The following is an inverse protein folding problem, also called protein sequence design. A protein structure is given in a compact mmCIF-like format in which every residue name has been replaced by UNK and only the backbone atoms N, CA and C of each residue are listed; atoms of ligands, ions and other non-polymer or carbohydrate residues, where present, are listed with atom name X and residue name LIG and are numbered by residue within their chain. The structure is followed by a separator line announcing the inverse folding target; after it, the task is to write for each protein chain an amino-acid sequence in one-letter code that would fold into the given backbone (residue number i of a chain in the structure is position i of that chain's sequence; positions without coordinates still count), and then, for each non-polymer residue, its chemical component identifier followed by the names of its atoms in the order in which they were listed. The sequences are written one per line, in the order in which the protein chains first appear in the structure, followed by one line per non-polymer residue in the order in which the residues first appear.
data_IF_775790115857
#
_entry.id   IF_775790115857
#
_cell.length_a   1.000
_cell.length_b   1.000
_cell.length_c   1.000
_cell.angle_alpha   90.00
_cell.angle_beta   90.00
_cell.angle_gamma   90.00
#
_symmetry.space_group_name_H-M   'P 1'
#
loop_
_entity.id
_entity.type
_entity.pdbx_description
1 polymer ?
#
# COMPACT_ATOMS: atom_id res chain seq x y z
N UNK A 1 -36.32 -2.61 3.39
CA UNK A 1 -37.05 -2.17 3.84
C UNK A 1 -37.01 -0.54 3.47
N UNK A 2 -38.19 0.18 3.96
CA UNK A 2 -38.22 1.57 3.25
C UNK A 2 -37.23 2.84 4.16
N UNK A 3 -36.55 3.32 4.30
CA UNK A 3 -36.13 4.47 5.04
C UNK A 3 -36.66 5.71 4.56
N UNK A 4 -37.52 5.90 5.52
CA UNK A 4 -37.94 7.46 5.82
C UNK A 4 -36.81 8.73 5.93
N UNK A 5 -36.87 9.70 4.99
CA UNK A 5 -36.27 10.40 5.27
C UNK A 5 -36.30 11.23 6.49
N UNK A 6 -36.21 11.78 7.59
CA UNK A 6 -36.08 12.78 8.62
C UNK A 6 -36.70 14.25 8.26
N UNK A 7 -38.07 15.13 8.70
CA UNK A 7 -38.26 15.75 8.19
C UNK A 7 -36.81 17.22 8.91
N UNK A 8 -36.56 18.34 7.92
CA UNK A 8 -35.57 19.52 7.97
C UNK A 8 -36.26 19.95 9.46
N UNK A 9 -35.28 20.43 10.47
CA UNK A 9 -35.30 21.50 11.26
C UNK A 9 -34.39 22.39 11.82
N UNK A 10 -34.02 23.35 11.26
CA UNK A 10 -32.83 24.47 11.29
C UNK A 10 -31.90 24.26 12.07
N UNK A 11 -30.58 24.58 11.74
CA UNK A 11 -29.21 24.94 12.79
C UNK A 11 -28.06 24.35 12.22
N UNK A 12 -28.18 23.37 11.61
CA UNK A 12 -26.74 22.94 10.91
C UNK A 12 -26.39 22.59 9.50
N UNK A 13 -25.50 23.01 9.02
CA UNK A 13 -25.08 23.32 7.60
C UNK A 13 -25.27 21.46 7.78
N UNK A 14 -26.04 21.13 6.58
CA UNK A 14 -25.65 19.80 5.93
C UNK A 14 -25.03 19.31 5.49
N UNK A 15 -24.00 18.08 6.10
CA UNK A 15 -22.80 17.94 5.67
C UNK A 15 -22.30 18.14 4.16
N UNK A 16 -21.12 18.49 3.83
CA UNK A 16 -21.23 18.66 2.19
C UNK A 16 -20.47 17.24 1.58
N UNK A 17 -20.35 16.25 2.24
CA UNK A 17 -19.71 14.94 1.78
C UNK A 17 -20.87 13.99 3.05
N UNK A 18 -21.31 12.99 2.46
CA UNK A 18 -22.10 12.07 2.67
C UNK A 18 -21.55 11.13 3.80
N UNK A 19 -19.95 10.72 3.14
CA UNK A 19 -19.07 9.68 3.81
C UNK A 19 -17.37 10.10 3.43
N UNK A 20 -16.22 9.93 4.26
CA UNK A 20 -15.07 10.00 3.91
C UNK A 20 -14.40 8.51 4.06
N UNK A 21 -13.09 7.93 3.09
CA UNK A 21 -12.83 6.70 3.39
C UNK A 21 -11.70 7.12 2.57
N UNK A 22 -10.34 7.05 4.17
CA UNK A 22 -8.84 7.20 3.73
C UNK A 22 -8.36 5.64 3.89
N UNK A 23 -7.41 5.19 3.17
CA UNK A 23 -7.17 3.52 2.99
C UNK A 23 -6.11 3.15 2.31
N UNK A 24 -4.54 3.23 3.14
CA UNK A 24 -3.46 2.74 1.93
C UNK A 24 -2.30 3.42 2.47
N UNK A 25 -2.42 4.18 3.43
CA UNK A 25 -1.35 5.71 3.71
C UNK A 25 -0.71 4.62 5.32
N UNK A 26 0.97 4.69 5.28
CA UNK A 26 1.78 4.10 5.82
C UNK A 26 2.09 5.67 6.84
N UNK A 27 2.35 6.78 5.76
CA UNK A 27 2.49 8.42 6.17
C UNK A 27 1.95 8.98 5.74
N UNK A 28 1.91 10.13 6.65
CA UNK A 28 1.04 11.47 6.29
C UNK A 28 1.62 12.71 6.59
N UNK A 29 1.75 13.82 5.42
CA UNK A 29 2.47 14.46 5.78
C UNK A 29 1.55 15.60 6.57
N UNK A 30 2.82 16.93 7.27
CA UNK A 30 1.57 17.47 7.54
C UNK A 30 0.40 18.54 7.40
N UNK A 31 0.49 18.55 5.98
CA UNK A 31 -0.23 19.61 5.04
C UNK A 31 -1.68 18.54 5.02
N UNK A 32 -1.20 17.25 4.53
CA UNK A 32 -2.35 16.13 4.35
C UNK A 32 -2.92 15.72 5.66
N UNK A 33 -2.58 16.15 6.71
CA UNK A 33 -3.29 15.70 8.04
C UNK A 33 -4.17 16.93 8.18
N UNK A 34 -3.07 18.17 8.10
CA UNK A 34 -4.63 19.79 8.40
C UNK A 34 -5.64 19.55 7.45
N UNK A 35 -5.75 19.28 5.59
CA UNK A 35 -6.53 19.02 5.25
C UNK A 35 -7.85 18.16 5.20
N UNK A 36 -7.39 16.62 6.09
CA UNK A 36 -8.35 15.94 6.47
C UNK A 36 -8.53 17.04 7.62
N UNK A 37 -7.94 17.13 9.09
CA UNK A 37 -8.47 17.81 9.81
C UNK A 37 -9.77 19.23 9.36
N UNK A 38 -9.55 19.84 8.13
CA UNK A 38 -10.25 20.53 8.21
C UNK A 38 -11.58 19.78 7.61
N UNK A 39 -11.20 18.75 6.41
CA UNK A 39 -12.27 18.12 5.59
C UNK A 39 -13.46 16.97 6.79
N UNK A 40 -12.96 16.36 7.93
CA UNK A 40 -14.04 15.54 8.56
C UNK A 40 -14.89 16.46 9.22
N UNK A 41 -14.98 17.77 9.53
CA UNK A 41 -16.41 18.42 10.11
C UNK A 41 -17.21 18.91 8.83
N UNK A 42 -16.91 18.32 7.37
CA UNK A 42 -18.11 18.86 6.93
C UNK A 42 -18.64 17.17 5.98
N UNK A 43 -18.18 16.10 6.36
CA UNK A 43 -18.57 14.65 6.25
C UNK A 43 -19.58 14.42 6.87
N UNK A 44 -20.44 13.70 6.93
CA UNK A 44 -21.22 12.91 7.59
C UNK A 44 -20.79 11.65 8.59
N UNK A 45 -20.10 10.82 7.60
CA UNK A 45 -19.15 9.88 8.43
C UNK A 45 -17.65 10.03 7.84
N UNK A 46 -16.77 9.43 8.84
CA UNK A 46 -15.34 9.80 8.55
C UNK A 46 -14.81 8.48 8.47
N UNK A 47 -14.04 7.47 7.94
CA UNK A 47 -14.05 6.36 8.26
C UNK A 47 -12.51 6.36 7.62
N UNK A 48 -11.24 6.09 8.83
CA UNK A 48 -9.59 6.29 8.32
C UNK A 48 -8.75 5.25 8.92
N UNK A 49 -8.10 4.55 7.89
CA UNK A 49 -7.61 3.60 8.09
C UNK A 49 -6.40 2.98 8.21
N UNK A 50 -5.79 2.93 9.55
CA UNK A 50 -4.46 2.68 10.06
C UNK A 50 -4.13 1.34 10.28
N UNK A 51 -2.67 1.39 9.22
CA UNK A 51 -2.03 -0.40 9.36
C UNK A 51 -1.29 -0.70 10.75
N UNK A 52 -1.97 -0.91 11.79
CA UNK A 52 -1.46 -1.02 12.86
C UNK A 52 -1.71 -2.15 13.35
N UNK A 53 -0.95 -2.84 14.24
CA UNK A 53 -1.72 -3.52 15.29
C UNK A 53 -2.32 -3.47 16.15
N UNK A 54 -2.41 -2.40 17.05
CA UNK A 54 -3.01 -1.64 18.14
C UNK A 54 -3.01 -0.81 18.16
N UNK A 55 -4.31 0.57 18.46
CA UNK A 55 -4.45 1.98 18.32
C UNK A 55 -3.01 2.27 19.41
N UNK A 56 -2.14 3.16 19.28
CA UNK A 56 -1.15 3.44 19.76
C UNK A 56 -1.39 4.59 20.79
N UNK A 57 -1.08 4.53 22.07
CA UNK A 57 -1.14 5.86 23.48
C UNK A 57 -0.48 6.81 23.15
N UNK A 58 0.90 6.66 22.29
CA UNK A 58 2.10 7.18 22.91
C UNK A 58 3.38 6.39 21.31
N UNK A 59 3.73 7.40 20.45
CA UNK A 59 5.17 6.95 19.44
C UNK A 59 6.06 6.11 20.16
N UNK A 60 5.89 4.83 19.49
CA UNK A 60 7.27 3.70 19.79
C UNK A 60 8.46 3.90 19.57
N UNK A 61 9.61 3.22 19.77
CA UNK A 61 10.71 4.17 19.47
C UNK A 61 10.76 3.79 17.96
N UNK A 62 11.90 4.55 17.48
CA UNK A 62 12.10 4.46 16.25
C UNK A 62 12.70 3.61 15.07
N UNK A 63 13.09 2.59 15.95
CA UNK A 63 13.28 1.17 15.67
C UNK A 63 11.83 0.11 15.08
N UNK A 64 10.88 0.44 15.48
CA UNK A 64 9.33 -0.16 15.64
C UNK A 64 9.33 0.48 13.68
N UNK A 65 8.73 -1.04 13.78
CA UNK A 65 8.42 -1.14 11.99
C UNK A 65 7.24 -0.52 12.19
N UNK A 66 6.56 -0.11 13.25
CA UNK A 66 5.11 0.77 12.48
C UNK A 66 5.35 2.20 13.21
N UNK A 67 6.51 2.74 13.35
CA UNK A 67 7.02 4.12 13.86
C UNK A 67 5.93 5.29 13.13
N UNK A 68 6.04 4.92 11.79
CA UNK A 68 5.81 5.63 10.56
C UNK A 68 4.47 5.84 10.74
N UNK A 69 3.48 4.50 10.26
CA UNK A 69 2.14 4.95 11.12
C UNK A 69 1.74 5.11 12.76
N UNK A 70 2.09 4.90 13.22
CA UNK A 70 1.79 5.41 14.57
C UNK A 70 1.99 7.20 14.54
N UNK A 71 2.79 7.46 13.91
CA UNK A 71 2.86 8.76 13.92
C UNK A 71 1.92 9.52 13.15
N UNK A 72 1.86 9.06 12.19
CA UNK A 72 0.48 9.65 11.30
C UNK A 72 -0.92 9.37 12.11
N UNK A 73 -1.02 8.08 12.43
CA UNK A 73 -2.10 7.91 13.53
C UNK A 73 -2.44 9.11 14.22
N UNK A 74 -1.13 9.47 15.33
CA UNK A 74 -1.87 10.06 16.64
C UNK A 74 -1.31 11.72 16.17
N UNK A 75 -0.60 12.00 15.30
CA UNK A 75 -0.39 13.18 14.22
C UNK A 75 -2.11 13.81 13.91
N UNK A 76 -2.71 12.64 13.43
CA UNK A 76 -4.13 12.88 13.30
C UNK A 76 -5.05 13.23 14.25
N UNK A 77 -5.24 12.21 15.72
CA UNK A 77 -5.55 11.95 15.89
C UNK A 77 -5.66 13.14 17.60
N UNK A 78 -4.66 14.12 16.87
CA UNK A 78 -4.71 15.22 18.21
C UNK A 78 -4.86 16.43 17.33
N UNK A 79 -4.97 16.73 15.82
CA UNK A 79 -5.73 17.50 15.61
C UNK A 79 -7.18 17.28 15.57
N UNK A 80 -7.88 16.32 15.55
CA UNK A 80 -9.28 15.69 15.33
C UNK A 80 -9.70 15.95 17.05
N UNK A 81 -9.49 15.83 17.85
CA UNK A 81 -8.94 15.83 19.26
C UNK A 81 -9.54 16.92 19.89
N UNK A 82 -11.23 17.13 20.30
CA UNK A 82 -11.33 18.42 21.26
C UNK A 82 -12.06 19.35 20.34
N UNK A 83 -12.00 18.85 18.78
CA UNK A 83 -12.78 19.63 17.64
C UNK A 83 -14.33 19.37 17.90
N UNK A 84 -14.77 20.65 18.39
CA UNK A 84 -16.85 20.78 17.92
C UNK A 84 -17.21 19.76 16.82
N UNK A 85 -18.07 19.22 17.23
CA UNK A 85 -18.95 18.46 16.01
C UNK A 85 -18.48 16.91 15.34
N UNK A 86 -17.31 16.68 16.15
CA UNK A 86 -16.54 15.49 15.64
C UNK A 86 -16.52 14.19 16.82
N UNK A 87 -17.71 13.42 16.96
CA UNK A 87 -17.25 12.40 17.82
C UNK A 87 -16.26 11.31 17.22
N UNK A 88 -14.86 11.19 17.70
CA UNK A 88 -13.79 10.08 17.50
C UNK A 88 -14.23 8.67 18.19
N UNK A 89 -14.44 7.85 17.31
CA UNK A 89 -14.67 6.52 17.70
C UNK A 89 -13.01 5.65 16.76
N UNK A 90 -12.42 4.85 18.20
CA UNK A 90 -11.41 4.32 17.61
C UNK A 90 -12.09 2.65 17.64
N UNK A 91 -11.37 1.80 16.21
CA UNK A 91 -12.26 0.35 16.40
C UNK A 91 -11.07 -0.17 15.57
N UNK A 92 -10.42 -1.38 16.90
CA UNK A 92 -9.06 -2.33 16.06
C UNK A 92 -10.10 -3.42 15.67
N UNK A 93 -9.32 -3.86 14.05
CA UNK A 93 -9.96 -4.91 13.53
C UNK A 93 -9.12 -5.99 13.91
N UNK A 94 -9.98 -6.88 14.52
CA UNK A 94 -8.73 -8.32 14.96
C UNK A 94 -8.70 -9.17 14.24
N UNK A 95 -7.64 -9.16 13.38
CA UNK A 95 -7.15 -10.14 12.55
C UNK A 95 -7.28 -11.63 13.09
N UNK A 96 -8.61 -11.88 11.92
CA UNK A 96 -8.69 -13.29 12.50
C UNK A 96 -7.49 -14.41 11.41
N UNK A 97 -7.25 -15.60 12.25
CA UNK A 97 -6.34 -16.16 12.10
C UNK A 97 -6.72 -17.36 11.18
N UNK A 98 -6.60 -17.40 9.70
CA UNK A 98 -7.35 -18.04 9.37
C UNK A 98 -7.87 -17.39 8.09
N UNK A 99 -8.47 -16.09 7.98
CA UNK A 99 -9.05 -15.01 7.39
C UNK A 99 -7.77 -14.08 6.84
N UNK A 100 -7.04 -14.23 6.74
CA UNK A 100 -6.27 -13.49 5.77
C UNK A 100 -5.32 -14.34 4.31
N UNK A 101 -4.67 -13.09 3.79
CA UNK A 101 -4.40 -13.68 2.34
C UNK A 101 -3.43 -14.75 2.70
N UNK A 102 -3.01 -15.18 3.61
CA UNK A 102 -1.93 -15.80 3.74
C UNK A 102 -2.29 -17.41 4.12
N UNK A 103 -2.67 -18.87 3.92
CA UNK A 103 -3.38 -20.18 4.57
C UNK A 103 -2.49 -20.22 5.56
N UNK A 104 -3.23 -20.73 6.53
CA UNK A 104 -2.67 -20.76 8.24
C UNK A 104 -1.02 -22.15 7.70
N UNK A 105 -0.26 -22.23 8.64
CA UNK A 105 0.61 -23.40 8.53
C UNK A 105 1.16 -22.85 7.55
N UNK A 106 1.48 -21.72 6.40
CA UNK A 106 2.07 -21.72 5.36
C UNK A 106 3.68 -21.44 5.63
N UNK A 107 4.67 -21.14 4.95
CA UNK A 107 6.00 -20.60 5.08
C UNK A 107 5.68 -18.91 5.16
N UNK A 108 4.47 -17.81 4.11
CA UNK A 108 4.44 -16.89 4.23
C UNK A 108 3.22 -16.21 5.75
N UNK A 109 2.79 -16.96 5.99
CA UNK A 109 1.71 -16.62 7.26
C UNK A 109 2.98 -16.51 8.43
N UNK A 110 3.99 -17.47 8.72
CA UNK A 110 5.15 -17.27 9.35
C UNK A 110 5.86 -16.14 9.21
N UNK A 111 6.13 -15.82 8.31
CA UNK A 111 6.86 -14.76 7.75
C UNK A 111 6.43 -13.47 8.25
N UNK A 112 5.12 -13.34 7.88
CA UNK A 112 3.96 -11.89 8.05
C UNK A 112 4.13 -12.31 9.87
N UNK A 113 3.79 -13.55 10.24
CA UNK A 113 3.69 -12.91 11.83
C UNK A 113 5.06 -12.87 12.25
N UNK A 114 5.92 -13.46 11.98
CA UNK A 114 7.39 -13.21 12.85
C UNK A 114 7.81 -12.14 12.20
N UNK A 115 7.48 -11.17 11.76
CA UNK A 115 8.54 -10.09 10.62
C UNK A 115 8.99 -9.03 12.01
N UNK A 116 8.41 -8.72 13.15
CA UNK A 116 9.02 -7.92 13.89
C UNK A 116 9.92 -9.00 14.88
N UNK A 117 9.49 -10.16 15.24
CA UNK A 117 10.02 -10.95 16.15
C UNK A 117 10.72 -12.22 15.22
N UNK A 118 12.08 -11.90 14.67
CA UNK A 118 12.12 -13.21 13.84
C UNK A 118 12.40 -14.48 14.24
N UNK A 119 11.89 -15.96 14.12
CA UNK A 119 11.25 -16.89 14.83
C UNK A 119 11.65 -18.17 13.36
N UNK A 120 12.58 -18.76 13.88
CA UNK A 120 12.44 -20.00 12.80
C UNK A 120 11.44 -21.17 12.37
N UNK A 121 11.28 -21.26 11.16
CA UNK A 121 10.45 -21.66 10.78
C UNK A 121 10.27 -23.07 10.46
N UNK A 122 10.02 -23.96 11.35
CA UNK A 122 10.14 -25.79 11.58
C UNK A 122 9.76 -26.51 10.76
N UNK A 123 9.07 -25.94 9.42
CA UNK A 123 8.39 -26.69 8.66
C UNK A 123 9.10 -26.59 7.09
N UNK A 124 8.53 -27.38 6.15
CA UNK A 124 8.65 -27.79 4.74
C UNK A 124 8.22 -26.15 4.32
N UNK A 125 8.69 -25.44 3.71
CA UNK A 125 8.51 -23.73 3.04
C UNK A 125 7.90 -24.16 2.04
N UNK A 126 8.09 -25.41 1.27
CA UNK A 126 7.15 -25.34 0.06
C UNK A 126 7.51 -24.80 -1.15
N UNK A 127 6.62 -24.71 -2.37
CA UNK A 127 6.89 -23.45 -3.35
C UNK A 127 6.14 -22.37 -2.95
N UNK A 128 6.05 -21.97 -1.93
CA UNK A 128 5.40 -20.37 -1.53
C UNK A 128 6.38 -19.44 -1.17
N UNK A 129 7.65 -19.69 -0.51
CA UNK A 129 8.62 -18.95 -0.39
C UNK A 129 9.82 -19.94 -0.84
N UNK A 130 10.72 -18.71 -1.51
CA UNK A 130 11.98 -19.21 -2.04
C UNK A 130 13.37 -18.39 -2.08
N UNK A 131 14.19 -18.47 -2.04
CA UNK A 131 15.30 -17.55 -1.99
C UNK A 131 16.05 -18.16 -3.33
N UNK A 132 16.55 -16.93 -4.16
CA UNK A 132 17.55 -17.62 -4.93
C UNK A 132 18.94 -16.32 -5.09
N UNK A 133 20.18 -17.23 -5.27
CA UNK A 133 21.25 -16.16 -5.67
C UNK A 133 21.21 -16.25 -7.19
N UNK A 134 21.47 -14.75 -7.35
CA UNK A 134 22.09 -14.21 -8.72
C UNK A 134 23.28 -13.72 -8.88
N UNK A 135 23.94 -13.82 -10.22
CA UNK A 135 25.66 -13.55 -10.36
C UNK A 135 25.07 -11.56 -10.62
N UNK A 136 24.01 -11.23 -11.03
CA UNK A 136 24.23 -10.05 -11.33
C UNK A 136 22.44 -9.25 -11.78
N UNK A 137 22.08 -8.20 -12.02
CA UNK A 137 20.29 -7.95 -11.73
C UNK A 137 19.76 -8.21 -13.07
N UNK A 138 20.58 -8.41 -14.25
CA UNK A 138 20.03 -9.15 -15.68
C UNK A 138 19.85 -10.82 -15.31
N UNK A 139 20.51 -11.39 -14.77
CA UNK A 139 20.32 -12.59 -14.04
C UNK A 139 18.88 -12.89 -13.38
N UNK A 140 18.38 -12.11 -12.41
CA UNK A 140 17.42 -11.96 -11.41
C UNK A 140 16.42 -11.73 -12.20
N UNK A 141 16.44 -10.77 -13.06
CA UNK A 141 15.20 -10.32 -13.93
C UNK A 141 14.62 -11.11 -14.71
N UNK A 142 15.68 -12.41 -15.63
CA UNK A 142 15.48 -13.28 -15.59
C UNK A 142 15.12 -14.42 -14.90
N UNK A 143 15.44 -14.65 -14.05
CA UNK A 143 15.09 -15.57 -13.14
C UNK A 143 13.37 -15.17 -12.60
N UNK A 144 13.14 -13.74 -11.94
CA UNK A 144 11.63 -13.62 -12.25
C UNK A 144 10.75 -13.34 -13.51
N UNK A 145 11.71 -13.48 -14.84
CA UNK A 145 10.72 -14.01 -15.94
C UNK A 145 10.07 -14.87 -16.25
N UNK A 146 11.34 -16.35 -15.57
CA UNK A 146 11.08 -18.10 -15.68
C UNK A 146 9.89 -17.94 -14.16
N UNK A 147 10.03 -17.14 -13.25
CA UNK A 147 9.32 -17.76 -12.42
C UNK A 147 7.78 -17.07 -12.43
N UNK A 148 7.09 -16.31 -13.48
CA UNK A 148 6.04 -15.61 -13.78
C UNK A 148 5.55 -16.49 -15.04
N UNK A 149 6.12 -16.99 -16.00
CA UNK A 149 6.24 -17.46 -16.62
C UNK A 149 5.41 -19.15 -16.23
N UNK A 150 6.21 -20.09 -15.62
CA UNK A 150 5.89 -20.87 -14.85
C UNK A 150 4.51 -20.93 -14.02
N UNK A 151 4.32 -19.82 -13.02
CA UNK A 151 2.94 -19.24 -12.78
C UNK A 151 1.64 -19.28 -13.37
N UNK A 152 2.00 -18.53 -14.66
CA UNK A 152 0.94 -18.79 -15.81
C UNK A 152 0.86 -19.68 -16.43
N UNK A 153 1.83 -20.57 -16.70
CA UNK A 153 1.76 -22.21 -17.27
C UNK A 153 0.85 -22.78 -16.61
N UNK A 154 0.77 -22.93 -15.23
CA UNK A 154 0.08 -23.57 -14.04
C UNK A 154 -1.62 -23.16 -14.11
N UNK A 155 -1.40 -21.69 -14.55
CA UNK A 155 -2.77 -21.18 -14.91
C UNK A 155 -3.03 -20.11 -13.97
N UNK A 156 -1.89 -19.28 -13.68
CA UNK A 156 -2.07 -18.40 -13.21
C UNK A 156 -2.23 -17.01 -14.43
N UNK A 157 -2.88 -15.88 -13.57
CA UNK A 157 -2.50 -14.24 -14.73
C UNK A 157 -1.44 -13.48 -14.90
N UNK A 158 -1.00 -13.34 -15.41
CA UNK A 158 0.15 -11.92 -15.51
C UNK A 158 -0.27 -11.02 -14.48
N UNK A 159 -1.41 -10.27 -14.23
CA UNK A 159 -2.19 -9.35 -13.24
C UNK A 159 -2.02 -10.07 -11.79
N UNK A 160 -1.85 -11.18 -11.31
CA UNK A 160 -1.47 -11.84 -10.24
C UNK A 160 -0.47 -11.75 -10.41
N UNK A 161 0.72 -11.13 -10.25
CA UNK A 161 1.86 -11.38 -10.74
C UNK A 161 2.30 -9.72 -10.49
N UNK A 162 3.57 -9.63 -9.34
CA UNK A 162 4.20 -8.38 -9.34
C UNK A 162 5.83 -8.81 -9.03
N UNK A 163 6.47 -7.60 -9.34
CA UNK A 163 8.28 -7.62 -9.41
C UNK A 163 8.16 -6.46 -8.28
N UNK A 164 8.75 -6.70 -6.88
CA UNK A 164 8.79 -5.52 -6.79
C UNK A 164 10.72 -5.10 -6.39
N UNK A 165 11.10 -4.00 -6.54
CA UNK A 165 12.36 -3.82 -6.55
C UNK A 165 12.50 -2.70 -5.55
N UNK A 166 14.14 -2.28 -5.16
CA UNK A 166 14.16 -1.38 -4.11
C UNK A 166 14.30 0.33 -5.27
N UNK A 167 15.16 0.13 -6.18
CA UNK A 167 15.71 1.18 -6.94
C UNK A 167 15.03 0.77 -8.24
N UNK A 168 14.49 1.30 -8.49
CA UNK A 168 13.65 1.25 -10.08
C UNK A 168 14.65 1.63 -11.73
N UNK A 169 15.62 2.64 -11.22
CA UNK A 169 16.08 2.92 -12.20
C UNK A 169 17.00 1.76 -12.70
N UNK A 170 18.01 1.09 -12.37
CA UNK A 170 19.10 0.15 -12.62
C UNK A 170 18.08 -1.02 -13.37
N UNK A 171 17.10 -1.31 -12.73
CA UNK A 171 16.43 -2.30 -13.27
C UNK A 171 15.47 -1.82 -14.65
N UNK A 172 14.78 -1.18 -14.52
CA UNK A 172 13.86 -0.61 -15.58
C UNK A 172 14.34 -0.91 -16.69
N UNK A 173 15.58 -0.63 -17.72
CA UNK A 173 15.88 -1.21 -18.46
C UNK A 173 15.90 -2.78 -18.83
N UNK A 174 16.31 -3.54 -18.27
CA UNK A 174 16.89 -4.60 -17.89
C UNK A 174 15.29 -5.23 -17.92
N UNK A 175 14.53 -4.92 -17.11
CA UNK A 175 13.16 -5.66 -16.71
C UNK A 175 12.03 -5.44 -18.50
N UNK A 176 12.29 -4.18 -19.02
CA UNK A 176 11.88 -3.78 -20.39
C UNK A 176 12.00 -4.69 -21.27
N UNK A 177 13.60 -5.02 -21.43
CA UNK A 177 14.27 -5.78 -22.81
C UNK A 177 13.99 -7.39 -22.33
N UNK A 178 14.15 -7.53 -20.56
CA UNK A 178 13.68 -9.26 -20.53
C UNK A 178 12.40 -9.40 -20.62
N UNK A 179 11.34 -8.73 -20.27
CA UNK A 179 9.96 -9.15 -20.59
C UNK A 179 9.59 -8.69 -21.94
N UNK A 180 10.08 -7.95 -22.97
CA UNK A 180 9.67 -7.82 -24.07
C UNK A 180 10.04 -9.22 -24.81
N UNK A 181 11.44 -9.68 -24.50
CA UNK A 181 11.53 -11.16 -25.05
C UNK A 181 11.23 -11.80 -24.67
N UNK A 182 10.82 -12.15 -23.52
CA UNK A 182 9.77 -13.39 -22.81
C UNK A 182 8.53 -13.23 -22.76
N UNK A 183 7.96 -12.07 -23.80
CA UNK A 183 6.51 -11.51 -24.20
C UNK A 183 5.43 -11.69 -22.94
N UNK A 184 6.54 -11.14 -21.87
CA UNK A 184 5.22 -10.76 -20.74
C UNK A 184 4.94 -9.21 -20.68
N UNK A 185 3.61 -9.15 -20.55
CA UNK A 185 2.87 -7.87 -20.77
C UNK A 185 3.26 -7.29 -19.12
N UNK A 186 3.81 -6.02 -18.96
CA UNK A 186 3.71 -5.79 -17.69
C UNK A 186 3.74 -3.92 -17.86
N UNK A 187 3.04 -3.45 -16.63
CA UNK A 187 3.32 -1.86 -16.26
C UNK A 187 4.32 -1.30 -15.04
N UNK A 188 5.14 -0.55 -15.73
CA UNK A 188 6.32 -0.26 -14.60
C UNK A 188 5.56 0.94 -13.79
N UNK A 189 5.84 1.64 -12.65
CA UNK A 189 5.42 2.14 -12.25
C UNK A 189 6.52 3.46 -12.14
N UNK A 190 6.66 4.43 -13.45
CA UNK A 190 7.50 5.08 -13.44
C UNK A 190 7.06 5.91 -14.37
N UNK A 191 7.74 7.35 -14.32
CA UNK A 191 6.88 8.72 -15.79
C UNK A 191 8.26 8.13 -16.37
N UNK A 192 7.42 8.21 -17.98
CA UNK A 192 8.38 8.26 -18.65
C UNK A 192 8.92 9.64 -19.33
N UNK A 193 10.47 9.82 -19.52
CA UNK A 193 10.59 10.49 -19.97
C UNK A 193 10.17 11.06 -21.25
N UNK A 194 9.99 12.37 -21.57
CA UNK A 194 9.49 12.71 -23.22
C UNK A 194 10.66 13.66 -23.58
N UNK A 195 12.07 13.32 -22.92
CA UNK A 195 13.37 14.08 -23.64
C UNK A 195 13.61 13.70 -24.56
N UNK A 196 13.42 11.69 -25.19
CA UNK A 196 13.19 11.82 -26.67
C UNK A 196 12.47 11.96 -27.07
N UNK A 197 11.31 12.32 -26.90
CA UNK A 197 10.24 12.64 -27.98
C UNK A 197 10.47 13.57 -29.07
N UNK A 198 10.47 12.97 -30.39
CA UNK A 198 11.10 13.95 -31.92
C UNK A 198 10.63 15.44 -31.47
N UNK A 199 9.77 15.99 -30.53
CA UNK A 199 9.22 17.07 -30.81
C UNK A 199 9.95 18.20 -29.85
N UNK A 200 10.99 17.11 -29.16
CA UNK A 200 11.22 18.15 -27.83
C UNK A 200 12.76 17.68 -28.03
N UNK A 201 13.42 16.96 -28.82
CA UNK A 201 14.92 16.88 -29.76
C UNK A 201 14.72 17.78 -30.68
N UNK A 202 13.85 18.28 -31.38
CA UNK A 202 13.47 19.09 -32.51
C UNK A 202 13.49 20.37 -31.80
N UNK A 203 13.00 21.11 -30.79
CA UNK A 203 13.55 22.19 -29.61
C UNK A 203 14.36 22.99 -29.50
N UNK A 204 15.01 21.71 -28.94
CA UNK A 204 16.17 21.47 -28.37
C UNK A 204 17.54 21.27 -29.11
N UNK A 205 17.61 21.27 -30.15
CA UNK A 205 18.35 21.13 -31.71
C UNK A 205 18.29 22.72 -32.18
N UNK A 206 17.30 22.97 -32.45
CA UNK A 206 16.96 24.60 -33.20
C UNK A 206 17.47 25.83 -31.92
N UNK A 207 17.48 25.51 -30.93
CA UNK A 207 18.04 26.65 -29.86
C UNK A 207 19.64 26.83 -30.05
#
# INVERSE_FOLDING_TARGET
LRERLPTESAGSASPAFAALWLDGFAEMTPQEADLLAALVPHCGRATLAFCLPAAPVEASSWLSGWALVEQSYLGLRDRLKGRRGIELVEETLIRSAGKNRFSPGTALAHLEAAWNAPAAFNGDPGPGVRSLACRDPETEVVAAAREILRFVRAGGRFRDAAVIVRSLEPYRPLIQRVFQRYEIPCFLDCRESVAHHPLVELTRTAL
#
